data_IF_119804818511
#
_entry.id   IF_119804818511
#
_cell.length_a   1.000
_cell.length_b   1.000
_cell.length_c   1.000
_cell.angle_alpha   90.00
_cell.angle_beta   90.00
_cell.angle_gamma   90.00
#
_symmetry.space_group_name_H-M   'P 1'
#
loop_
_entity.id
_entity.type
_entity.pdbx_description
1 polymer ?
#
# COMPACT_ATOMS: atom_id res chain seq x y z
N UNK A 1 -29.86 -7.60 -9.99
CA UNK A 1 -28.98 -8.65 -10.93
C UNK A 1 -27.48 -7.67 -10.56
N UNK A 2 -26.78 -9.50 -10.35
CA UNK A 2 -25.45 -9.39 -10.14
C UNK A 2 -24.62 -9.35 -11.23
N UNK A 3 -24.24 -7.90 -11.42
CA UNK A 3 -22.30 -7.44 -12.02
C UNK A 3 -21.17 -7.75 -10.86
N UNK A 4 -20.30 -9.00 -11.12
CA UNK A 4 -19.55 -8.81 -10.27
C UNK A 4 -18.55 -7.85 -11.09
N UNK A 5 -18.47 -6.65 -10.01
CA UNK A 5 -17.48 -5.45 -10.20
C UNK A 5 -15.91 -5.75 -9.91
N UNK A 6 -15.44 -6.52 -11.11
CA UNK A 6 -13.57 -6.63 -11.24
C UNK A 6 -13.14 -5.81 -10.35
N UNK A 7 -12.35 -5.47 -9.46
CA UNK A 7 -11.91 -5.06 -8.64
C UNK A 7 -10.37 -4.85 -9.06
N UNK A 8 -9.79 -3.99 -10.19
CA UNK A 8 -8.73 -4.06 -10.54
C UNK A 8 -7.92 -2.38 -9.99
N UNK A 9 -7.31 -3.08 -9.13
CA UNK A 9 -6.19 -2.03 -8.56
C UNK A 9 -5.59 -1.30 -10.13
N UNK A 10 -5.61 0.04 -10.29
CA UNK A 10 -4.90 0.33 -11.67
C UNK A 10 -4.56 1.46 -10.65
N UNK A 11 -3.35 1.30 -10.61
CA UNK A 11 -2.01 2.99 -10.00
C UNK A 11 -1.63 3.17 -11.12
N UNK A 12 -2.53 4.02 -12.02
CA UNK A 12 -1.55 5.10 -13.14
C UNK A 12 -0.80 6.03 -12.77
N UNK A 13 0.33 5.97 -13.48
CA UNK A 13 1.24 6.86 -13.26
C UNK A 13 0.91 8.30 -13.81
N UNK A 14 -0.56 8.03 -14.90
CA UNK A 14 -0.97 9.36 -15.47
C UNK A 14 -2.14 10.32 -15.17
N UNK A 15 -2.97 9.09 -14.19
CA UNK A 15 -3.95 9.66 -13.59
C UNK A 15 -3.69 10.52 -12.52
N UNK A 16 -4.26 11.96 -11.92
CA UNK A 16 -4.43 12.66 -11.03
C UNK A 16 -5.04 11.93 -10.00
N UNK A 17 -4.77 12.37 -8.58
CA UNK A 17 -5.02 11.93 -7.37
C UNK A 17 -6.86 12.16 -7.23
N UNK A 18 -7.09 13.07 -8.39
CA UNK A 18 -8.57 13.26 -8.05
C UNK A 18 -9.24 11.97 -8.92
N UNK A 19 -8.86 11.49 -10.08
CA UNK A 19 -9.35 10.60 -10.96
C UNK A 19 -9.88 9.36 -10.63
N UNK A 20 -9.31 8.80 -9.37
CA UNK A 20 -9.34 7.70 -8.86
C UNK A 20 -10.61 7.77 -8.12
N UNK A 21 -11.04 8.75 -7.38
CA UNK A 21 -12.14 8.42 -6.87
C UNK A 21 -13.60 8.66 -7.79
N UNK A 22 -13.48 9.40 -9.06
CA UNK A 22 -14.38 9.17 -10.14
C UNK A 22 -14.30 7.30 -10.20
N UNK A 23 -13.42 6.83 -10.52
CA UNK A 23 -13.52 5.34 -11.05
C UNK A 23 -14.37 4.54 -10.24
N UNK A 24 -14.34 4.67 -9.16
CA UNK A 24 -15.89 3.41 -8.54
C UNK A 24 -17.11 3.98 -8.70
N UNK A 25 -16.89 5.29 -9.06
CA UNK A 25 -19.07 5.28 -9.49
C UNK A 25 -19.00 5.70 -11.28
N UNK A 26 -17.82 5.02 -12.10
CA UNK A 26 -17.82 4.95 -13.22
C UNK A 26 -18.61 3.93 -13.91
N UNK A 27 -19.54 4.17 -15.12
CA UNK A 27 -20.12 3.27 -16.03
C UNK A 27 -19.41 2.32 -16.52
N UNK A 28 -19.43 1.27 -17.03
CA UNK A 28 -17.85 0.24 -17.63
C UNK A 28 -17.62 0.76 -19.15
N UNK A 29 -18.55 1.85 -19.38
CA UNK A 29 -18.02 2.62 -20.83
C UNK A 29 -16.84 3.42 -20.62
N UNK A 30 -17.34 4.11 -19.65
CA UNK A 30 -16.27 5.26 -18.86
C UNK A 30 -14.97 4.90 -18.30
N UNK A 31 -15.26 3.62 -17.78
CA UNK A 31 -13.84 2.99 -17.65
C UNK A 31 -13.04 2.48 -18.80
N UNK A 32 -14.11 1.71 -20.11
CA UNK A 32 -13.08 1.17 -20.74
C UNK A 32 -12.55 2.69 -21.78
N UNK A 33 -13.11 3.87 -21.34
CA UNK A 33 -12.68 5.14 -21.80
C UNK A 33 -11.70 5.30 -21.50
N UNK A 34 -11.58 5.65 -20.05
CA UNK A 34 -10.08 5.83 -18.85
C UNK A 34 -9.11 4.95 -19.53
N UNK A 35 -9.33 3.84 -19.80
CA UNK A 35 -8.12 3.06 -19.94
C UNK A 35 -7.91 2.83 -21.32
N UNK A 36 -8.39 3.05 -22.13
CA UNK A 36 -8.01 3.32 -23.74
C UNK A 36 -7.07 4.04 -24.00
N UNK A 37 -6.04 3.53 -24.75
CA UNK A 37 -4.21 3.72 -24.66
C UNK A 37 -3.52 3.32 -23.54
N UNK A 38 -3.49 3.19 -22.52
CA UNK A 38 -2.77 2.82 -21.48
C UNK A 38 -1.96 1.49 -21.75
N UNK A 39 -1.00 1.26 -21.84
CA UNK A 39 -0.05 0.12 -22.06
C UNK A 39 1.00 -0.36 -20.62
N UNK A 40 1.66 -1.26 -20.66
CA UNK A 40 1.62 -2.50 -19.67
C UNK A 40 3.10 -0.98 -18.82
N UNK A 41 3.40 -0.39 -19.14
CA UNK A 41 4.49 0.53 -18.82
C UNK A 41 3.07 1.56 -17.48
N UNK A 42 1.91 1.92 -18.12
CA UNK A 42 1.43 2.85 -17.01
C UNK A 42 0.79 1.88 -15.74
N UNK A 43 0.99 0.03 -15.78
CA UNK A 43 0.58 -0.43 -14.88
C UNK A 43 1.80 -0.46 -13.74
N UNK A 44 1.13 -0.77 -12.52
CA UNK A 44 2.56 -1.04 -11.42
C UNK A 44 2.25 -2.56 -10.91
N UNK A 45 3.24 -3.26 -11.27
CA UNK A 45 3.08 -4.49 -10.42
C UNK A 45 3.60 -4.68 -9.57
N UNK A 46 2.94 -5.04 -8.55
CA UNK A 46 3.13 -4.90 -6.52
C UNK A 46 3.59 -6.30 -6.62
N UNK A 47 4.43 -7.22 -6.07
CA UNK A 47 4.74 -8.26 -5.40
C UNK A 47 4.94 -8.59 -3.83
N UNK A 48 3.90 -9.32 -3.62
CA UNK A 48 4.44 -9.74 -1.99
C UNK A 48 5.79 -10.38 -1.37
N UNK A 49 6.24 -9.86 -0.67
CA UNK A 49 7.15 -10.16 0.20
C UNK A 49 7.44 -10.39 1.61
N UNK A 50 7.80 -12.25 1.77
CA UNK A 50 7.19 -12.55 3.32
C UNK A 50 8.33 -13.07 3.55
N UNK A 51 9.84 -13.08 2.61
CA UNK A 51 11.06 -14.18 3.01
C UNK A 51 12.26 -13.29 2.38
N UNK A 52 13.44 -12.95 2.51
CA UNK A 52 14.67 -12.55 1.50
C UNK A 52 14.37 -13.25 0.24
N UNK A 53 14.37 -14.73 0.40
CA UNK A 53 14.23 -15.21 -0.85
C UNK A 53 12.50 -14.99 -1.89
N UNK A 54 11.91 -14.89 -1.07
CA UNK A 54 10.85 -13.75 -2.27
C UNK A 54 11.33 -12.73 -2.32
N UNK A 55 11.77 -11.75 -1.63
CA UNK A 55 12.48 -10.74 -2.12
C UNK A 55 12.91 -10.39 -3.40
N UNK A 56 14.34 -11.82 -3.66
CA UNK A 56 14.75 -11.57 -4.76
C UNK A 56 14.45 -12.19 -5.56
N UNK A 57 13.32 -12.79 -5.63
CA UNK A 57 12.72 -13.78 -6.50
C UNK A 57 12.02 -12.44 -7.02
N UNK A 58 11.35 -11.32 -6.34
CA UNK A 58 10.89 -10.32 -7.13
C UNK A 58 10.78 -9.57 -7.89
N UNK A 59 12.16 -9.00 -6.81
CA UNK A 59 13.47 -8.36 -7.17
C UNK A 59 13.81 -8.70 -9.16
N UNK A 60 13.99 -10.03 -9.20
CA UNK A 60 14.55 -10.44 -10.33
C UNK A 60 13.66 -10.86 -11.59
N UNK A 61 12.50 -11.19 -10.70
CA UNK A 61 10.99 -11.05 -11.53
C UNK A 61 10.70 -9.43 -12.54
N UNK A 62 11.44 -8.72 -12.06
CA UNK A 62 10.98 -7.34 -12.59
C UNK A 62 9.68 -6.43 -11.89
N UNK A 63 9.49 -6.68 -10.51
CA UNK A 63 8.53 -6.05 -10.39
C UNK A 63 8.77 -4.62 -9.57
N UNK A 64 7.20 -3.82 -10.22
CA UNK A 64 7.63 -2.43 -10.17
C UNK A 64 7.59 -2.05 -8.84
N UNK A 65 6.89 -2.46 -7.92
CA UNK A 65 6.77 -2.24 -6.06
C UNK A 65 6.65 -3.55 -5.76
N UNK A 66 6.95 -3.68 -4.31
CA UNK A 66 7.08 -4.88 -3.15
C UNK A 66 6.29 -4.29 -2.34
N UNK A 67 5.27 -5.18 -1.29
CA UNK A 67 5.02 -5.16 0.12
C UNK A 67 5.35 -5.89 0.87
N UNK A 68 5.31 -5.79 2.17
CA UNK A 68 6.18 -6.31 3.39
C UNK A 68 5.35 -5.92 4.96
N UNK A 69 5.60 -6.71 5.60
CA UNK A 69 5.31 -6.51 6.99
C UNK A 69 6.40 -6.85 7.70
N UNK A 70 6.76 -6.41 9.15
CA UNK A 70 7.79 -6.60 10.08
C UNK A 70 7.06 -6.92 11.33
N UNK A 71 7.91 -7.54 12.12
CA UNK A 71 6.72 -7.50 13.35
C UNK A 71 5.65 -8.41 13.55
N UNK A 72 4.93 -7.67 14.37
CA UNK A 72 3.29 -8.10 15.21
C UNK A 72 2.82 -7.10 14.28
N UNK A 73 2.45 -5.72 13.94
CA UNK A 73 1.74 -5.19 13.40
C UNK A 73 1.00 -5.67 12.14
N UNK A 74 0.86 -6.27 11.11
CA UNK A 74 1.20 -6.91 10.13
C UNK A 74 0.06 -7.55 10.12
N UNK A 75 -1.18 -8.40 9.18
CA UNK A 75 -2.32 -9.37 9.14
C UNK A 75 -1.34 -10.83 8.65
N UNK A 76 0.48 -10.75 8.67
CA UNK A 76 0.79 -11.78 8.19
C UNK A 76 2.12 -12.40 8.92
N UNK A 77 1.84 -11.62 10.34
CA UNK A 77 2.54 -11.81 11.54
C UNK A 77 2.37 -13.71 12.25
N UNK A 78 1.89 -14.07 11.79
CA UNK A 78 1.95 -15.77 11.95
C UNK A 78 2.62 -16.43 10.69
N UNK A 79 3.10 -15.71 9.51
CA UNK A 79 3.84 -16.63 8.66
C UNK A 79 5.77 -16.53 9.44
N UNK A 80 6.42 -18.17 8.96
CA UNK A 80 7.69 -17.91 9.44
C UNK A 80 8.10 -16.78 8.18
N UNK A 81 9.22 -16.40 9.36
CA UNK A 81 10.46 -15.35 8.83
C UNK A 81 9.75 -13.73 9.15
N UNK A 82 9.85 -13.11 9.87
CA UNK A 82 9.36 -11.81 10.47
C UNK A 82 10.63 -11.61 10.41
N UNK A 83 10.42 -10.26 9.36
CA UNK A 83 11.11 -8.99 9.16
C UNK A 83 11.31 -8.16 10.50
N UNK A 84 12.39 -7.73 10.84
CA UNK A 84 12.64 -6.71 12.01
C UNK A 84 12.63 -5.44 11.48
N UNK A 85 12.70 -4.23 12.36
CA UNK A 85 12.75 -3.11 12.04
C UNK A 85 14.48 -2.61 11.37
N UNK A 86 15.28 -3.54 11.45
CA UNK A 86 16.60 -3.80 10.62
C UNK A 86 16.74 -4.10 9.28
N UNK A 87 15.73 -4.93 9.53
CA UNK A 87 15.41 -6.14 7.95
C UNK A 87 14.75 -4.83 6.85
N UNK A 88 13.79 -3.93 7.51
CA UNK A 88 13.11 -3.10 6.81
C UNK A 88 14.02 -2.00 6.45
N UNK A 89 14.95 -1.78 7.27
CA UNK A 89 15.95 -0.65 6.36
C UNK A 89 17.07 -1.38 5.57
N UNK A 90 17.15 -2.58 5.55
CA UNK A 90 17.64 -3.08 4.57
C UNK A 90 17.04 -3.23 3.03
N UNK A 91 15.72 -4.07 3.06
CA UNK A 91 14.71 -4.00 2.05
C UNK A 91 14.63 -2.65 1.60
N UNK A 92 14.37 -1.90 2.08
CA UNK A 92 14.44 -0.09 1.64
C UNK A 92 15.38 0.33 1.07
N UNK A 93 16.77 0.11 1.52
CA UNK A 93 17.80 0.36 0.75
C UNK A 93 17.82 -0.27 -0.93
N UNK A 94 17.53 -1.94 -0.90
CA UNK A 94 17.99 -2.66 -1.50
C UNK A 94 16.74 -2.01 -2.95
N UNK A 95 15.78 -2.22 -2.40
CA UNK A 95 14.44 -1.67 -2.79
C UNK A 95 15.02 -0.79 -4.05
N UNK A 96 15.48 0.59 -3.59
CA UNK A 96 15.94 1.93 -3.68
C UNK A 96 16.78 1.75 -5.00
N UNK A 97 18.22 1.03 -4.36
CA UNK A 97 18.72 1.03 -5.33
C UNK A 97 18.80 0.21 -6.72
N UNK A 98 17.30 -0.41 -6.73
CA UNK A 98 16.61 -1.25 -7.66
C UNK A 98 15.75 -0.23 -8.66
N UNK A 99 15.46 0.93 -8.05
CA UNK A 99 14.35 1.32 -8.35
C UNK A 99 13.40 1.20 -8.03
N UNK A 100 13.22 0.09 -7.27
CA UNK A 100 11.56 -0.51 -7.11
C UNK A 100 10.77 0.30 -5.53
N UNK A 101 9.75 0.00 -5.52
CA UNK A 101 9.29 0.99 -4.75
C UNK A 101 8.80 -0.26 -3.77
N UNK A 102 9.14 0.15 -2.62
CA UNK A 102 8.68 -0.67 -1.40
C UNK A 102 7.67 -0.18 -0.49
N UNK A 103 6.73 -0.66 0.29
CA UNK A 103 5.51 -0.22 0.66
C UNK A 103 5.18 -1.60 2.03
N UNK A 104 5.27 -0.44 3.15
CA UNK A 104 5.36 -1.42 4.45
C UNK A 104 3.57 -1.85 4.86
N UNK A 105 3.20 -2.36 5.32
CA UNK A 105 1.96 -3.05 5.44
C UNK A 105 1.92 -2.92 7.56
N UNK A 106 1.46 -1.96 8.02
CA UNK A 106 0.68 -1.92 9.45
C UNK A 106 -0.82 -2.05 9.17
N UNK A 107 -1.18 -3.36 8.75
CA UNK A 107 -2.96 -3.33 8.26
C UNK A 107 -3.47 -3.83 9.45
N UNK A 108 -3.12 -4.54 10.60
CA UNK A 108 -4.25 -4.90 11.32
C UNK A 108 -4.79 -3.69 12.88
N UNK A 109 -5.50 -4.22 13.48
CA UNK A 109 -6.01 -3.32 14.70
C UNK A 109 -5.12 -2.92 15.26
N UNK A 110 -5.16 -1.98 15.80
CA UNK A 110 -3.87 -1.09 16.80
C UNK A 110 -4.86 -0.73 18.21
N UNK A 111 -4.67 -2.06 19.37
CA UNK A 111 -4.84 -1.08 20.42
C UNK A 111 -4.09 -0.89 21.19
N UNK A 112 -4.57 0.07 22.65
CA UNK A 112 -3.74 1.25 23.05
C UNK A 112 -2.39 0.48 23.57
N UNK A 113 -2.21 -0.92 23.95
CA UNK A 113 -0.63 -1.07 24.38
C UNK A 113 0.01 -1.36 22.96
N UNK A 114 -0.54 -0.71 21.75
CA UNK A 114 0.41 -1.18 20.59
C UNK A 114 0.64 0.37 19.95
N UNK A 115 0.45 1.21 20.58
CA UNK A 115 0.03 2.69 19.79
C UNK A 115 1.57 2.82 19.80
N UNK A 116 2.63 2.77 21.12
CA UNK A 116 4.19 3.18 20.62
C UNK A 116 5.00 2.33 19.72
N UNK A 117 4.93 1.16 19.68
CA UNK A 117 5.08 0.11 19.07
C UNK A 117 5.04 0.45 17.40
N UNK A 118 3.53 0.74 16.87
CA UNK A 118 2.85 1.69 16.18
C UNK A 118 3.71 3.04 15.47
N UNK A 119 4.15 3.32 16.59
CA UNK A 119 4.80 5.11 16.08
C UNK A 119 6.24 4.62 15.95
N UNK A 120 6.79 3.51 16.52
CA UNK A 120 8.18 3.17 16.18
C UNK A 120 8.75 2.78 15.00
N UNK A 121 7.42 2.21 14.48
CA UNK A 121 7.53 1.20 13.26
C UNK A 121 7.23 2.56 12.13
N UNK A 122 6.38 3.28 12.21
CA UNK A 122 5.69 4.49 11.36
C UNK A 122 7.41 5.37 11.00
N UNK A 123 7.75 5.77 12.52
CA UNK A 123 9.25 6.70 12.21
C UNK A 123 10.35 5.82 11.46
N UNK A 124 10.33 4.57 11.87
CA UNK A 124 11.62 3.74 11.14
C UNK A 124 11.69 3.83 9.71
N UNK A 125 9.73 3.74 9.40
CA UNK A 125 9.82 3.40 7.83
C UNK A 125 9.72 5.10 7.47
N UNK A 126 9.55 6.32 8.03
CA UNK A 126 9.83 7.33 7.38
C UNK A 126 11.30 7.54 7.43
N UNK A 127 12.21 7.30 8.39
CA UNK A 127 13.63 7.45 8.07
C UNK A 127 14.19 6.89 7.44
N UNK A 128 13.87 5.19 6.65
CA UNK A 128 14.32 4.12 5.67
C UNK A 128 13.77 4.55 4.57
N UNK A 129 13.09 6.12 4.09
CA UNK A 129 12.33 6.28 2.85
C UNK A 129 11.39 5.36 1.95
N UNK A 130 10.53 4.37 2.83
CA UNK A 130 9.73 4.05 2.54
C UNK A 130 8.40 4.11 1.78
N UNK A 131 8.04 4.00 0.15
CA UNK A 131 7.37 4.38 -0.33
C UNK A 131 5.68 5.05 0.13
N UNK A 132 5.37 4.12 0.57
CA UNK A 132 4.50 4.32 1.59
C UNK A 132 4.25 3.23 2.83
N UNK A 133 2.91 3.81 3.56
CA UNK A 133 2.67 3.02 4.44
C UNK A 133 1.23 2.16 4.54
N UNK A 134 1.05 1.26 4.42
CA UNK A 134 -0.29 0.72 3.61
C UNK A 134 -0.89 0.33 5.11
N UNK A 135 -2.24 0.64 5.96
CA UNK A 135 -2.76 0.88 6.41
C UNK A 135 -4.36 0.69 6.49
N UNK A 136 -4.81 0.01 7.79
CA UNK A 136 -6.15 0.29 7.91
C UNK A 136 -7.38 0.80 9.00
N UNK A 137 -5.70 1.12 9.95
CA UNK A 137 -6.38 1.65 11.38
C UNK A 137 -6.46 3.26 11.51
N UNK A 138 -6.76 3.89 12.40
CA UNK A 138 -7.46 5.37 11.89
C UNK A 138 -6.01 5.93 12.89
N UNK A 139 -5.72 5.03 13.72
CA UNK A 139 -4.36 5.42 14.06
C UNK A 139 -3.16 5.60 13.65
N UNK A 140 -2.92 4.62 12.80
CA UNK A 140 -1.69 4.68 11.73
C UNK A 140 -1.83 5.58 10.59
N UNK A 141 -2.96 5.65 9.89
CA UNK A 141 -3.48 6.49 9.58
C UNK A 141 -3.02 8.24 9.67
N UNK A 142 -4.01 8.53 11.00
CA UNK A 142 -3.61 9.72 11.73
C UNK A 142 -1.73 9.98 11.56
N UNK A 143 -1.65 9.37 12.00
CA UNK A 143 0.03 9.62 12.85
C UNK A 143 0.98 9.54 11.47
N UNK A 144 0.82 8.25 10.45
CA UNK A 144 1.35 8.62 9.09
C UNK A 144 1.26 10.44 8.62
N UNK A 145 -0.25 10.61 8.52
CA UNK A 145 -0.37 12.01 8.39
C UNK A 145 0.48 13.17 8.72
N UNK A 146 0.69 13.01 10.18
CA UNK A 146 0.72 13.64 11.14
C UNK A 146 2.56 13.96 10.47
N UNK A 147 3.24 12.93 10.54
CA UNK A 147 4.98 12.37 10.30
C UNK A 147 4.85 12.59 8.85
N UNK A 148 3.95 13.51 7.31
CA UNK A 148 4.50 13.14 6.61
C UNK A 148 4.82 11.72 5.61
N UNK A 149 4.56 10.81 6.32
CA UNK A 149 4.69 9.51 5.57
C UNK A 149 3.30 9.37 4.44
N UNK A 150 3.86 9.10 3.22
CA UNK A 150 2.88 8.54 2.34
C UNK A 150 1.81 7.01 2.66
N UNK A 151 0.80 7.38 2.57
CA UNK A 151 -0.12 6.24 2.95
C UNK A 151 -1.41 6.08 2.12
N UNK A 152 -1.06 4.54 2.20
CA UNK A 152 -2.04 3.72 1.43
C UNK A 152 -3.77 3.17 1.95
N UNK A 153 -4.73 2.95 1.70
CA UNK A 153 -5.66 2.35 2.17
C UNK A 153 -5.35 0.93 2.25
N UNK A 154 -5.39 -0.01 2.67
CA UNK A 154 -5.86 -1.49 2.85
C UNK A 154 -6.72 -2.00 2.38
N UNK A 155 -6.90 -3.04 1.68
CA UNK A 155 -8.40 -3.67 1.46
C UNK A 155 -9.06 -4.10 2.56
N UNK A 156 -8.55 -4.07 3.99
CA UNK A 156 -9.34 -4.25 4.81
C UNK A 156 -10.51 -3.08 5.36
N UNK A 157 -10.02 -2.19 5.02
CA UNK A 157 -11.34 -0.80 5.14
C UNK A 157 -12.52 -1.49 4.72
N UNK A 158 -12.31 -2.15 3.49
CA UNK A 158 -13.74 -2.42 2.58
C UNK A 158 -14.54 -1.38 2.17
N UNK A 159 -14.00 -1.06 1.67
CA UNK A 159 -14.17 0.45 1.19
C UNK A 159 -14.89 0.24 -0.30
N UNK A 160 -16.09 0.40 -0.09
CA UNK A 160 -17.08 -0.19 -1.10
C UNK A 160 -18.09 0.79 -1.69
N UNK A 161 -17.94 2.25 -1.13
CA UNK A 161 -18.98 3.31 -1.85
C UNK A 161 -17.92 4.68 -1.44
N UNK A 162 -18.59 5.64 -2.43
CA UNK A 162 -17.93 6.91 -2.34
C UNK A 162 -18.26 7.52 -1.13
N UNK A 163 -18.74 7.85 0.24
CA UNK A 163 -19.28 8.11 1.17
C UNK A 163 -17.89 7.37 2.19
N UNK A 164 -17.13 6.41 1.96
CA UNK A 164 -16.38 5.81 2.53
C UNK A 164 -14.96 6.29 2.06
N UNK A 165 -15.10 6.68 0.88
CA UNK A 165 -13.80 6.43 0.40
C UNK A 165 -13.64 8.45 0.27
N UNK A 166 -14.67 9.12 0.17
CA UNK A 166 -14.33 10.44 0.58
C UNK A 166 -14.00 11.10 2.33
N UNK A 167 -14.65 10.06 3.18
CA UNK A 167 -14.00 9.64 4.40
C UNK A 167 -12.50 9.63 4.59
N UNK A 168 -11.85 8.56 4.49
CA UNK A 168 -10.88 8.18 3.80
C UNK A 168 -9.21 8.91 3.41
N UNK A 169 -9.94 9.19 1.83
CA UNK A 169 -9.56 10.48 1.55
C UNK A 169 -8.82 11.87 2.41
N UNK A 170 -9.26 11.89 3.13
CA UNK A 170 -8.45 13.02 4.42
C UNK A 170 -7.28 12.53 4.64
N UNK A 171 -7.27 11.37 5.26
CA UNK A 171 -5.93 10.54 5.88
C UNK A 171 -5.25 9.81 4.89
N UNK A 172 -5.24 9.80 3.62
CA UNK A 172 -4.55 8.78 2.45
C UNK A 172 -4.26 9.12 1.58
N UNK A 173 -3.08 8.97 0.54
CA UNK A 173 -2.94 9.39 -0.59
C UNK A 173 -3.37 8.20 -1.51
N UNK A 174 -3.45 7.16 -1.51
CA UNK A 174 -3.95 5.90 -2.16
C UNK A 174 -4.88 5.36 -1.50
N UNK A 175 -6.29 4.97 -2.69
CA UNK A 175 -7.55 3.89 -1.88
C UNK A 175 -7.34 2.77 -2.77
#
# INVERSE_FOLDING_TARGET
CTETAARIFIHTRKLSKFAFSYMIVMHTDDIRSAIEGLTTADFEIMAPVGSRESLAAALNAGADSIYFGIEQLNMRAHSAGRFTIDDLKEIAATCRERGVKAYLTVNTIIYDEDMEAMRTICDAALEAHISAVIAADVAVLTYCRQIGQEVHLSTQLNISNCAALDFYAQYADVA
#
